data_IF_025848682460
#
_entry.id   IF_025848682460
#
_cell.length_a   1.000
_cell.length_b   1.000
_cell.length_c   1.000
_cell.angle_alpha   90.00
_cell.angle_beta   90.00
_cell.angle_gamma   90.00
#
_symmetry.space_group_name_H-M   'P 1'
#
loop_
_entity.id
_entity.type
_entity.pdbx_description
1 polymer ?
#
# COMPACT_ATOMS: atom_id res chain seq x y z
N UNK A 1 -2.05 -0.58 -11.86
CA UNK A 1 -2.71 -1.13 -11.24
C UNK A 1 -4.04 -1.61 -12.91
N UNK A 2 -4.49 -3.44 -12.94
CA UNK A 2 -5.17 -3.72 -13.33
C UNK A 2 -6.51 -4.01 -12.67
N UNK A 3 -7.65 -3.79 -13.54
CA UNK A 3 -9.31 -4.04 -12.64
C UNK A 3 -9.50 -4.87 -13.81
N UNK A 4 -9.82 -6.36 -13.16
CA UNK A 4 -10.12 -7.16 -14.10
C UNK A 4 -11.99 -7.72 -13.52
N UNK A 5 -12.71 -7.80 -14.17
CA UNK A 5 -14.27 -7.74 -14.02
C UNK A 5 -14.93 -9.04 -14.25
N UNK A 6 -15.43 -9.53 -13.29
CA UNK A 6 -15.84 -11.06 -13.31
C UNK A 6 -15.09 -12.08 -12.88
N UNK A 7 -15.97 -13.12 -12.84
CA UNK A 7 -15.49 -14.76 -13.01
C UNK A 7 -14.33 -15.09 -13.76
N UNK A 8 -12.86 -14.47 -13.42
CA UNK A 8 -11.81 -14.87 -14.63
C UNK A 8 -10.91 -15.61 -14.04
N UNK A 9 -11.20 -17.21 -14.22
CA UNK A 9 -9.92 -17.55 -13.24
C UNK A 9 -8.46 -18.04 -13.91
N UNK A 10 -8.04 -16.57 -14.26
CA UNK A 10 -6.48 -16.45 -14.86
C UNK A 10 -5.70 -16.01 -14.40
N UNK A 11 -6.15 -15.27 -12.74
CA UNK A 11 -5.44 -15.66 -11.88
C UNK A 11 -5.63 -16.35 -10.52
N UNK A 12 -6.54 -17.40 -10.28
CA UNK A 12 -6.97 -17.72 -9.28
C UNK A 12 -7.98 -18.19 -8.88
N UNK A 13 -8.68 -18.65 -7.96
CA UNK A 13 -9.94 -18.65 -7.58
C UNK A 13 -10.15 -16.97 -7.05
N UNK A 14 -10.71 -16.23 -7.74
CA UNK A 14 -11.31 -14.90 -7.35
C UNK A 14 -12.76 -14.78 -6.79
N UNK A 15 -12.99 -14.01 -6.52
CA UNK A 15 -14.73 -13.32 -6.42
C UNK A 15 -15.28 -12.62 -7.44
N UNK A 16 -16.49 -13.34 -7.35
CA UNK A 16 -17.40 -13.03 -8.82
C UNK A 16 -16.98 -11.24 -9.25
N UNK A 17 -17.24 -11.13 -7.98
CA UNK A 17 -17.07 -9.03 -8.37
C UNK A 17 -15.70 -8.93 -8.82
N UNK A 18 -14.77 -9.56 -9.42
CA UNK A 18 -13.76 -9.11 -10.05
C UNK A 18 -12.66 -9.17 -9.19
N UNK A 19 -11.24 -8.73 -9.88
CA UNK A 19 -9.96 -8.66 -9.39
C UNK A 19 -8.94 -7.33 -9.37
N UNK A 20 -8.49 -6.67 -8.26
CA UNK A 20 -7.82 -5.86 -8.60
C UNK A 20 -6.23 -6.50 -8.80
N UNK A 21 -5.35 -6.08 -9.65
CA UNK A 21 -4.04 -6.52 -10.30
C UNK A 21 -3.35 -5.08 -9.61
N UNK A 22 -2.27 -5.18 -8.45
CA UNK A 22 -1.19 -4.03 -7.61
C UNK A 22 0.30 -4.83 -8.01
N UNK A 23 0.85 -4.27 -9.40
CA UNK A 23 2.28 -4.81 -9.46
C UNK A 23 2.93 -3.26 -8.67
N UNK A 24 4.10 -4.25 -7.89
CA UNK A 24 5.08 -3.12 -7.17
C UNK A 24 6.11 -2.00 -8.34
N UNK A 25 5.90 -0.89 -7.74
CA UNK A 25 6.37 0.39 -8.51
C UNK A 25 8.17 -0.21 -9.00
N UNK A 26 8.80 -0.62 -9.95
CA UNK A 26 9.69 -1.03 -10.50
C UNK A 26 11.04 -0.19 -10.43
N UNK A 27 12.04 -0.03 -10.26
CA UNK A 27 13.09 0.78 -10.39
C UNK A 27 13.26 0.73 -12.07
N UNK A 28 14.19 2.01 -12.65
CA UNK A 28 14.32 2.40 -13.83
C UNK A 28 15.72 2.42 -14.21
N UNK A 29 15.90 2.67 -15.47
CA UNK A 29 17.81 3.09 -15.95
C UNK A 29 17.72 4.86 -15.60
N UNK A 30 16.46 5.35 -15.90
CA UNK A 30 16.58 6.85 -16.26
C UNK A 30 16.13 7.40 -15.01
N UNK A 31 17.01 8.48 -14.90
CA UNK A 31 16.68 8.79 -13.39
C UNK A 31 15.86 10.08 -13.30
N UNK A 32 15.10 9.47 -12.35
CA UNK A 32 13.46 10.10 -12.44
C UNK A 32 13.37 11.34 -10.78
N UNK A 33 12.57 11.75 -10.83
CA UNK A 33 12.58 11.98 -9.39
C UNK A 33 11.01 13.43 -9.59
N UNK A 34 9.68 12.68 -8.56
CA UNK A 34 8.83 13.27 -8.72
C UNK A 34 8.35 13.57 -7.42
N UNK A 35 7.43 14.62 -7.30
CA UNK A 35 6.84 14.89 -6.01
C UNK A 35 5.09 15.32 -6.46
N UNK A 36 4.89 14.84 -5.43
CA UNK A 36 3.06 15.45 -5.14
C UNK A 36 2.81 15.86 -3.84
N UNK A 37 1.84 17.04 -3.70
CA UNK A 37 1.17 17.05 -2.81
C UNK A 37 -0.13 17.40 -2.91
N UNK A 38 -1.02 16.95 -1.89
CA UNK A 38 -2.57 16.88 -2.63
C UNK A 38 -3.36 17.82 -1.07
N UNK A 39 -4.23 18.41 -1.02
CA UNK A 39 -4.94 18.84 0.01
C UNK A 39 -6.21 18.49 -0.58
N UNK A 40 -7.34 18.37 0.76
CA UNK A 40 -8.32 17.92 -0.02
C UNK A 40 -9.58 17.98 1.38
N UNK A 41 -10.76 18.02 1.27
CA UNK A 41 -11.91 17.97 2.44
C UNK A 41 -11.36 17.67 3.93
N UNK A 42 -11.56 17.79 4.69
CA UNK A 42 -11.33 17.64 6.38
C UNK A 42 -9.91 16.97 6.61
N UNK A 43 -9.26 18.57 6.26
CA UNK A 43 -7.54 18.70 6.17
C UNK A 43 -6.84 17.15 5.95
N UNK A 44 -7.30 16.87 4.88
CA UNK A 44 -6.75 15.66 4.19
C UNK A 44 -5.36 16.11 3.77
N UNK A 45 -3.98 16.23 4.30
CA UNK A 45 -2.85 16.31 3.34
C UNK A 45 -2.04 15.43 2.89
N UNK A 46 -1.74 15.12 1.58
CA UNK A 46 -0.91 14.24 1.68
C UNK A 46 0.63 14.68 0.44
N UNK A 47 1.36 14.35 1.17
CA UNK A 47 3.03 14.34 0.68
C UNK A 47 3.86 12.77 -0.19
N UNK A 48 4.48 12.74 -1.45
CA UNK A 48 4.55 12.16 -1.77
C UNK A 48 6.40 12.39 -2.41
N UNK A 49 7.07 11.51 -2.14
CA UNK A 49 8.28 11.71 -2.53
C UNK A 49 8.84 10.21 -3.63
N UNK A 50 9.49 9.94 -4.93
CA UNK A 50 9.41 9.37 -5.83
C UNK A 50 10.78 9.36 -6.48
N UNK A 51 11.58 8.77 -6.55
CA UNK A 51 12.66 9.06 -7.05
C UNK A 51 13.01 7.34 -7.75
N UNK A 52 14.25 7.06 -8.76
CA UNK A 52 14.78 6.22 -9.46
C UNK A 52 15.42 6.53 -9.99
N UNK A 53 16.50 5.73 -10.52
CA UNK A 53 17.67 6.15 -11.50
C UNK A 53 18.64 3.97 -11.35
N UNK A 54 19.69 4.75 -12.24
CA UNK A 54 20.62 4.09 -12.46
C UNK A 54 21.69 3.70 -11.18
N UNK A 55 22.16 3.36 -10.13
CA UNK A 55 23.26 3.43 -9.25
C UNK A 55 24.64 2.84 -9.69
N UNK A 56 24.68 2.36 -10.84
CA UNK A 56 26.32 2.26 -11.40
C UNK A 56 26.04 2.09 -12.98
N UNK A 57 27.74 3.04 -13.17
CA UNK A 57 27.98 3.03 -14.72
C UNK A 57 27.13 2.38 -16.38
N UNK A 58 26.93 1.23 -15.74
CA UNK A 58 26.62 -0.04 -16.80
C UNK A 58 25.18 0.06 -16.36
N UNK A 59 24.15 0.89 -15.81
CA UNK A 59 22.77 0.78 -15.39
C UNK A 59 22.48 -0.63 -15.27
N UNK A 60 23.69 -1.61 -14.43
CA UNK A 60 22.75 -3.03 -14.32
C UNK A 60 22.39 -3.44 -13.12
N UNK A 61 22.25 -2.08 -12.25
CA UNK A 61 21.61 -1.42 -10.73
C UNK A 61 20.89 -0.72 -10.80
N UNK A 62 19.39 -0.92 -10.22
CA UNK A 62 18.61 0.39 -10.59
C UNK A 62 17.84 0.39 -9.51
N UNK A 63 17.40 1.34 -8.70
CA UNK A 63 17.16 1.82 -7.45
C UNK A 63 16.12 2.55 -7.85
N UNK A 64 14.73 2.27 -6.39
CA UNK A 64 13.94 3.51 -6.30
C UNK A 64 13.60 3.09 -4.90
N UNK A 65 13.06 4.32 -4.32
CA UNK A 65 12.61 4.77 -3.36
C UNK A 65 11.65 5.59 -3.46
N UNK A 66 10.46 5.18 -2.37
CA UNK A 66 9.32 6.34 -2.64
C UNK A 66 8.97 6.46 -0.75
N UNK A 67 8.69 7.47 -0.46
CA UNK A 67 7.99 7.94 0.72
C UNK A 67 6.89 8.62 0.78
N UNK A 68 5.84 8.55 2.15
CA UNK A 68 4.60 8.89 1.55
C UNK A 68 4.14 9.73 2.88
N UNK A 69 3.63 10.51 3.36
CA UNK A 69 3.30 10.70 4.19
C UNK A 69 1.76 11.30 4.01
N UNK A 70 0.50 11.06 4.92
CA UNK A 70 -0.58 11.69 4.95
C UNK A 70 -1.33 11.61 6.19
N UNK A 71 -2.47 12.87 6.03
CA UNK A 71 -2.82 13.32 7.54
C UNK A 71 -4.21 13.91 7.25
N UNK A 72 -5.27 13.19 7.78
CA UNK A 72 -6.59 13.66 7.48
C UNK A 72 -7.32 13.50 9.01
N UNK A 73 -8.58 14.50 8.83
CA UNK A 73 -9.89 14.24 9.97
C UNK A 73 -10.67 13.18 8.73
N UNK A 74 -11.81 13.25 9.48
CA UNK A 74 -12.75 12.54 8.73
C UNK A 74 -14.13 13.28 8.86
N UNK A 75 -15.42 13.25 8.22
CA UNK A 75 -16.20 14.00 8.54
C UNK A 75 -16.71 13.86 9.86
N UNK A 76 -16.78 12.46 10.79
CA UNK A 76 -17.28 12.15 12.10
C UNK A 76 -16.48 12.90 13.29
N UNK A 77 -16.31 13.31 13.83
CA UNK A 77 -15.38 13.79 15.23
C UNK A 77 -15.33 13.20 16.04
N UNK A 78 -14.37 13.00 16.88
CA UNK A 78 -12.81 13.73 16.87
C UNK A 78 -12.13 12.88 15.64
N UNK A 79 -12.41 11.35 15.19
CA UNK A 79 -11.69 10.68 14.16
C UNK A 79 -10.17 11.17 13.56
N UNK A 80 -9.11 10.60 13.13
CA UNK A 80 -8.07 11.56 12.91
C UNK A 80 -7.23 10.14 12.42
N UNK A 81 -6.91 10.52 11.09
CA UNK A 81 -5.92 9.08 10.88
C UNK A 81 -4.67 9.50 10.31
N UNK A 82 -3.38 9.11 10.46
CA UNK A 82 -1.87 9.02 10.01
C UNK A 82 -1.57 8.19 9.38
N UNK A 83 -0.86 8.43 8.30
CA UNK A 83 -0.37 7.10 7.34
C UNK A 83 0.90 7.51 7.14
N UNK A 84 2.29 6.71 7.21
CA UNK A 84 3.46 6.95 6.68
C UNK A 84 3.44 5.38 6.08
N UNK A 85 4.14 5.45 4.84
CA UNK A 85 4.74 4.62 4.17
C UNK A 85 6.15 4.81 3.45
N UNK A 86 7.07 4.11 3.68
CA UNK A 86 8.37 3.87 3.21
C UNK A 86 8.45 2.58 1.95
N UNK A 87 8.53 2.55 1.00
CA UNK A 87 9.03 1.81 0.34
C UNK A 87 10.55 1.49 -0.74
N UNK A 88 11.30 0.83 -0.56
CA UNK A 88 12.50 0.54 -1.26
C UNK A 88 12.86 -0.57 -2.14
N UNK A 89 13.49 -0.25 -3.39
CA UNK A 89 13.30 -1.73 -4.39
C UNK A 89 14.89 -1.11 -5.11
N UNK A 90 15.56 -2.20 -5.39
CA UNK A 90 16.72 -2.43 -5.87
C UNK A 90 16.31 -3.84 -7.54
N UNK A 91 16.69 -3.35 -8.79
CA UNK A 91 16.80 -4.67 -9.56
C UNK A 91 18.36 -4.73 -10.08
N UNK A 92 18.48 -5.69 -10.24
CA UNK A 92 20.00 -5.96 -10.52
C UNK A 92 19.77 -7.19 -11.92
N UNK A 93 20.59 -6.75 -13.04
CA UNK A 93 20.73 -7.60 -14.02
C UNK A 93 22.30 -8.43 -13.61
N UNK A 94 21.98 -9.54 -13.76
CA UNK A 94 23.08 -10.37 -13.19
C UNK A 94 23.87 -10.77 -14.43
N UNK A 95 22.66 -11.03 -15.03
CA UNK A 95 23.26 -11.58 -16.57
C UNK A 95 22.43 -10.99 -17.64
N UNK A 96 22.68 -11.08 -18.79
CA UNK A 96 21.75 -11.03 -20.01
C UNK A 96 20.65 -11.73 -19.92
N UNK A 97 20.39 -13.07 -19.50
CA UNK A 97 19.12 -13.74 -19.12
C UNK A 97 18.72 -13.94 -17.57
N UNK A 98 19.45 -13.31 -16.83
CA UNK A 98 18.98 -13.17 -15.32
C UNK A 98 18.99 -12.07 -14.56
N UNK A 99 17.82 -11.68 -14.10
CA UNK A 99 17.34 -10.41 -13.31
C UNK A 99 16.70 -11.04 -11.90
N UNK A 100 17.57 -9.86 -10.68
CA UNK A 100 16.51 -10.10 -9.48
C UNK A 100 15.74 -8.31 -9.32
N UNK A 101 14.98 -8.50 -8.92
CA UNK A 101 14.00 -7.72 -8.51
C UNK A 101 13.63 -7.97 -6.91
N UNK A 102 13.78 -6.91 -5.70
CA UNK A 102 14.33 -7.32 -4.48
C UNK A 102 13.71 -6.12 -3.96
N UNK A 103 13.12 -5.72 -2.76
CA UNK A 103 12.75 -4.52 -2.02
C UNK A 103 12.35 -5.09 -0.70
N UNK A 104 11.75 -3.62 0.12
CA UNK A 104 11.02 -3.77 1.63
C UNK A 104 10.03 -2.15 1.32
N UNK A 105 9.21 -2.90 1.86
CA UNK A 105 7.84 -1.99 2.24
C UNK A 105 7.57 -1.95 3.27
N UNK A 106 7.28 -0.26 4.48
CA UNK A 106 7.17 -0.01 5.46
C UNK A 106 6.06 0.43 5.43
N UNK A 107 4.97 0.23 6.01
CA UNK A 107 3.51 1.34 6.66
C UNK A 107 3.21 1.29 7.81
N UNK A 108 2.53 2.25 8.49
CA UNK A 108 2.01 2.60 9.65
C UNK A 108 0.63 3.72 9.32
N UNK A 109 0.03 2.83 9.64
CA UNK A 109 -1.55 3.79 9.69
C UNK A 109 -2.17 3.69 11.16
N UNK A 110 -2.13 4.68 11.75
CA UNK A 110 -2.78 4.90 13.10
C UNK A 110 -4.13 5.92 13.20
N UNK A 111 -5.24 5.24 13.46
CA UNK A 111 -6.64 6.29 13.51
C UNK A 111 -6.98 6.11 14.81
N UNK A 112 -6.92 7.47 15.31
CA UNK A 112 -7.57 8.07 16.60
C UNK A 112 -8.83 8.09 16.71
N UNK A 113 -9.42 7.42 17.90
CA UNK A 113 -10.96 7.36 18.48
C UNK A 113 -11.39 6.50 17.14
N UNK A 114 -11.24 5.62 16.63
CA UNK A 114 -11.74 4.61 16.27
C UNK A 114 -12.94 4.22 16.49
N UNK A 115 -13.79 4.05 15.64
CA UNK A 115 -15.16 3.25 15.69
C UNK A 115 -15.53 2.50 14.60
N UNK A 116 -16.10 1.60 15.03
CA UNK A 116 -16.57 0.37 13.72
C UNK A 116 -18.01 0.65 13.54
N UNK A 117 -19.10 1.12 14.13
CA UNK A 117 -20.49 1.33 13.90
C UNK A 117 -21.21 2.18 14.82
N UNK A 118 -22.07 2.98 14.12
CA UNK A 118 -23.04 3.16 15.01
C UNK A 118 -24.50 2.37 15.57
N UNK A 119 -24.95 2.87 16.61
CA UNK A 119 -25.62 1.98 17.24
C UNK A 119 -27.19 1.86 16.63
N UNK A 120 -28.35 1.47 16.54
CA UNK A 120 -29.58 1.04 15.98
C UNK A 120 -30.54 1.13 17.46
N UNK A 121 -31.96 1.39 16.72
CA UNK A 121 -32.79 0.52 18.20
C UNK A 121 -33.02 -0.47 17.59
N UNK A 122 -33.51 -1.50 18.72
CA UNK A 122 -33.72 -2.82 18.98
C UNK A 122 -34.47 -3.45 17.34
N UNK A 123 -35.46 -2.71 16.96
CA UNK A 123 -36.43 -2.75 15.71
C UNK A 123 -35.48 -2.36 14.32
N UNK A 124 -34.19 -2.24 14.80
CA UNK A 124 -32.63 -2.25 13.31
C UNK A 124 -33.86 -0.31 12.85
N UNK A 125 -34.57 0.39 13.56
CA UNK A 125 -34.67 1.58 12.67
C UNK A 125 -33.51 2.65 13.45
N UNK A 126 -33.42 3.63 12.34
CA UNK A 126 -32.52 4.79 12.63
C UNK A 126 -32.54 5.39 13.73
N UNK A 127 -31.40 5.69 14.90
CA UNK A 127 -31.39 6.73 15.27
C UNK A 127 -31.59 8.09 14.92
N UNK A 128 -31.66 8.61 13.89
CA UNK A 128 -31.63 10.25 13.10
C UNK A 128 -30.19 10.83 13.59
N UNK A 129 -29.32 10.05 14.04
CA UNK A 129 -28.07 11.12 14.83
C UNK A 129 -27.49 11.61 13.60
N UNK A 130 -27.00 13.01 13.94
CA UNK A 130 -26.22 14.09 12.96
C UNK A 130 -24.96 12.96 12.39
N UNK A 131 -24.72 13.49 10.84
CA UNK A 131 -23.95 12.49 10.03
C UNK A 131 -22.43 12.50 10.98
N UNK A 132 -22.27 13.75 11.39
CA UNK A 132 -20.70 13.56 12.21
C UNK A 132 -20.79 12.92 13.26
N UNK A 133 -21.84 12.35 13.89
CA UNK A 133 -21.86 11.65 15.18
C UNK A 133 -20.95 10.36 14.73
N UNK A 134 -19.68 10.07 16.25
CA UNK A 134 -19.10 9.12 16.31
C UNK A 134 -19.40 8.77 17.80
N UNK A 135 -19.10 6.86 17.84
CA UNK A 135 -19.08 6.25 19.19
C UNK A 135 -17.25 6.08 19.34
N UNK A 136 -16.60 6.65 18.83
CA UNK A 136 -15.01 6.65 19.30
C UNK A 136 -14.88 7.02 20.34
N UNK A 137 -14.24 6.65 21.29
CA UNK A 137 -13.65 7.50 22.37
C UNK A 137 -12.73 8.11 22.13
N UNK A 138 -12.66 9.62 22.56
CA UNK A 138 -11.45 10.23 22.26
C UNK A 138 -10.04 10.11 22.72
N UNK A 139 -9.68 9.26 23.60
CA UNK A 139 -8.50 7.87 23.67
C UNK A 139 -8.13 6.82 23.61
N UNK A 140 -9.12 6.46 22.43
CA UNK A 140 -9.66 5.21 21.58
C UNK A 140 -8.21 5.33 20.57
N UNK A 141 -7.90 4.63 20.08
CA UNK A 141 -6.89 4.14 18.62
C UNK A 141 -6.54 2.78 18.02
N UNK A 142 -6.75 2.72 17.16
CA UNK A 142 -6.07 1.65 16.17
C UNK A 142 -4.89 1.75 15.79
N UNK A 143 -3.98 1.08 15.87
CA UNK A 143 -2.66 1.21 14.94
C UNK A 143 -1.98 -0.49 14.46
N UNK A 144 -2.19 0.32 13.00
CA UNK A 144 -1.19 -1.45 12.34
C UNK A 144 -0.14 -1.03 11.31
N UNK A 145 0.62 -1.63 11.69
CA UNK A 145 2.16 -1.71 11.49
C UNK A 145 2.51 -2.98 10.58
N UNK A 146 2.84 -2.38 9.05
CA UNK A 146 2.92 -3.86 8.31
C UNK A 146 4.40 -3.71 7.63
N UNK A 147 5.46 -4.98 7.33
CA UNK A 147 6.13 -4.72 6.82
C UNK A 147 6.35 -5.35 6.21
N UNK A 148 6.46 -5.33 4.79
CA UNK A 148 6.62 -6.19 3.78
C UNK A 148 8.23 -6.38 3.10
N UNK A 149 8.80 -7.48 2.53
CA UNK A 149 9.84 -7.77 2.23
C UNK A 149 9.64 -8.67 1.15
N UNK A 150 10.21 -8.48 -0.23
CA UNK A 150 9.91 -9.20 -1.59
C UNK A 150 11.62 -9.93 -2.18
N UNK A 151 11.51 -10.52 -3.12
CA UNK A 151 11.96 -11.02 -3.72
C UNK A 151 11.79 -11.49 -5.21
N UNK A 152 12.11 -11.46 -6.11
CA UNK A 152 11.59 -12.03 -7.47
C UNK A 152 12.88 -12.15 -8.36
N UNK A 153 13.17 -13.74 -8.72
CA UNK A 153 14.30 -13.92 -9.62
C UNK A 153 13.46 -14.27 -10.94
N UNK A 154 14.40 -13.58 -11.94
CA UNK A 154 13.55 -13.93 -13.14
C UNK A 154 14.60 -14.65 -14.20
N UNK A 155 14.40 -15.86 -14.67
CA UNK A 155 15.69 -16.25 -15.86
C UNK A 155 14.57 -16.72 -16.88
N UNK A 156 15.64 -16.28 -18.47
CA UNK A 156 15.11 -16.54 -19.62
C UNK A 156 16.38 -17.65 -20.13
N UNK A 157 15.96 -18.96 -20.44
CA UNK A 157 16.51 -20.28 -21.00
C UNK A 157 16.98 -20.05 -22.52
N UNK A 158 16.04 -19.35 -23.04
CA UNK A 158 15.67 -19.39 -24.63
C UNK A 158 14.81 -18.52 -24.88
N UNK A 159 14.01 -18.49 -26.04
CA UNK A 159 12.81 -17.77 -26.68
C UNK A 159 11.46 -17.94 -26.15
N UNK A 160 11.37 -19.76 -25.81
CA UNK A 160 10.19 -20.46 -25.34
C UNK A 160 10.55 -21.08 -23.84
N UNK A 161 11.42 -20.52 -23.32
CA UNK A 161 11.47 -21.11 -22.08
C UNK A 161 11.90 -19.95 -21.41
N UNK A 162 11.10 -19.15 -20.16
CA UNK A 162 11.91 -18.20 -19.20
C UNK A 162 10.85 -19.29 -17.78
N UNK A 163 11.60 -18.84 -16.58
CA UNK A 163 11.00 -19.32 -14.89
C UNK A 163 11.04 -18.12 -14.52
N UNK A 164 10.32 -17.80 -13.45
CA UNK A 164 10.06 -17.06 -12.60
C UNK A 164 10.00 -17.09 -10.50
N UNK A 165 10.56 -16.88 -10.28
CA UNK A 165 11.05 -17.12 -8.82
C UNK A 165 9.73 -16.24 -8.02
N UNK A 166 9.15 -16.18 -7.21
CA UNK A 166 9.05 -15.23 -6.18
C UNK A 166 8.49 -15.24 -4.70
N UNK A 167 9.58 -14.71 -4.04
CA UNK A 167 9.39 -14.58 -2.49
C UNK A 167 8.53 -13.56 -1.69
N UNK A 168 7.55 -13.71 -1.01
CA UNK A 168 7.33 -12.64 -0.10
C UNK A 168 6.76 -12.81 1.25
N UNK A 169 7.46 -12.06 2.43
CA UNK A 169 7.29 -12.40 3.57
C UNK A 169 6.80 -10.80 4.03
N UNK A 170 5.56 -11.28 5.26
CA UNK A 170 5.00 -9.79 5.19
C UNK A 170 5.19 -10.14 7.23
N UNK A 171 5.17 -8.69 7.80
CA UNK A 171 5.33 -8.79 8.92
C UNK A 171 3.96 -7.87 9.51
N UNK A 172 2.97 -8.32 9.83
CA UNK A 172 2.26 -7.25 10.36
C UNK A 172 2.73 -7.01 12.45
N UNK A 173 2.08 -6.22 12.68
CA UNK A 173 1.80 -5.53 13.99
C UNK A 173 0.47 -4.75 14.35
N UNK A 174 -0.58 -5.61 15.06
CA UNK A 174 -1.93 -4.01 15.12
C UNK A 174 -1.83 -4.18 16.60
N UNK A 175 -2.03 -2.72 16.64
CA UNK A 175 -2.32 -2.36 18.37
C UNK A 175 -3.64 -1.88 17.78
N UNK A 176 -4.29 -2.09 19.05
CA UNK A 176 -6.12 -1.27 19.33
C UNK A 176 -6.30 -1.34 20.53
N UNK A 177 -7.00 -0.05 21.10
CA UNK A 177 -7.21 0.88 22.29
C UNK A 177 -8.74 1.03 22.52
N UNK A 178 -9.70 0.22 22.86
CA UNK A 178 -10.89 0.83 22.72
C UNK A 178 -11.51 0.73 23.52
N UNK A 179 -13.13 1.31 24.00
CA UNK A 179 -13.55 1.13 25.61
C UNK A 179 -14.29 -0.07 25.68
#
# INVERSE_FOLDING_TARGET
VALLRGADGLFGAGEAGGVINLTSKRPKAETEISSALSMGSWNNYRAEIDGTGALNTEQTIQGRAVAVLQDQDFFYKPTHNRREMLYGALNFELSPQTTLFTGASYQKDKTDAFNASLPRWQDGADLNLPRSTTMGAPWGWMERENISLFANVQHVFNDDWKTQFNVRHNIGDDGINTA
#
